data_IF_064907338257
#
_entry.id   IF_064907338257
#
_cell.length_a   1.000
_cell.length_b   1.000
_cell.length_c   1.000
_cell.angle_alpha   90.00
_cell.angle_beta   90.00
_cell.angle_gamma   90.00
#
_symmetry.space_group_name_H-M   'P 1'
#
loop_
_entity.id
_entity.type
_entity.pdbx_description
1 polymer ?
#
# COMPACT_ATOMS: atom_id res chain seq x y z
N UNK A 1 -0.67 -27.05 -18.79
CA UNK A 1 -0.60 -26.04 -19.13
C UNK A 1 -1.95 -25.36 -18.49
N UNK A 2 -2.37 -25.10 -17.37
CA UNK A 2 -3.61 -24.57 -16.60
C UNK A 2 -4.43 -23.68 -17.39
N UNK A 3 -5.28 -24.11 -17.81
CA UNK A 3 -6.06 -22.61 -18.89
C UNK A 3 -6.16 -21.37 -17.97
N UNK A 4 -5.78 -20.15 -17.85
CA UNK A 4 -5.93 -19.11 -17.38
C UNK A 4 -7.62 -18.86 -17.91
N UNK A 5 -8.39 -18.36 -16.75
CA UNK A 5 -9.81 -18.36 -16.88
C UNK A 5 -10.05 -16.48 -16.88
N UNK A 6 -10.58 -15.94 -17.83
CA UNK A 6 -10.84 -14.18 -17.41
C UNK A 6 -12.25 -13.98 -17.29
N UNK A 7 -12.26 -12.98 -16.05
CA UNK A 7 -13.55 -13.03 -16.04
C UNK A 7 -13.69 -11.30 -16.33
N UNK A 8 -14.90 -10.58 -16.56
CA UNK A 8 -14.94 -9.12 -16.65
C UNK A 8 -15.83 -8.44 -15.34
N UNK A 9 -15.32 -7.46 -14.57
CA UNK A 9 -15.70 -7.16 -13.63
C UNK A 9 -16.03 -5.42 -13.91
N UNK A 10 -17.11 -4.82 -13.13
CA UNK A 10 -17.22 -3.38 -13.35
C UNK A 10 -16.56 -2.61 -11.83
N UNK A 11 -15.95 -1.17 -12.75
CA UNK A 11 -14.92 -0.70 -11.62
C UNK A 11 -15.88 0.37 -11.76
N UNK A 12 -15.49 1.17 -10.70
CA UNK A 12 -15.86 2.80 -11.08
C UNK A 12 -14.54 3.53 -11.14
N UNK A 13 -15.10 4.76 -11.95
CA UNK A 13 -13.84 5.54 -12.44
C UNK A 13 -12.32 5.67 -11.38
N UNK A 14 -12.56 5.65 -9.79
CA UNK A 14 -11.66 6.02 -9.09
C UNK A 14 -11.15 5.15 -9.06
N UNK A 15 -11.44 3.47 -8.90
CA UNK A 15 -10.90 2.36 -8.87
C UNK A 15 -10.00 2.26 -9.86
N UNK A 16 -10.97 2.08 -11.21
CA UNK A 16 -9.97 1.80 -12.05
C UNK A 16 -8.45 2.58 -12.47
N UNK A 17 -8.18 3.79 -11.88
CA UNK A 17 -7.69 4.86 -11.31
C UNK A 17 -6.40 4.43 -10.57
N UNK A 18 -7.15 4.09 -9.78
CA UNK A 18 -6.44 3.66 -8.82
C UNK A 18 -5.76 2.40 -9.10
N UNK A 19 -6.17 1.59 -9.44
CA UNK A 19 -5.53 0.13 -9.74
C UNK A 19 -4.08 0.75 -10.99
N UNK A 20 -4.99 1.37 -12.29
CA UNK A 20 -4.23 2.01 -13.22
C UNK A 20 -2.99 2.54 -12.52
N UNK A 21 -2.76 3.41 -11.41
CA UNK A 21 -1.29 4.32 -10.87
C UNK A 21 -1.04 2.93 -10.31
N UNK A 22 -1.25 1.81 -9.91
CA UNK A 22 -0.43 0.94 -9.24
C UNK A 22 0.74 -0.06 -10.13
N UNK A 23 0.22 -0.14 -11.50
CA UNK A 23 0.46 -1.24 -12.77
C UNK A 23 1.88 -0.70 -13.27
N UNK A 24 2.98 -1.37 -12.78
CA UNK A 24 4.08 -1.18 -12.99
C UNK A 24 4.32 -1.76 -15.24
N UNK A 25 5.17 -0.82 -15.35
CA UNK A 25 5.69 -1.00 -16.85
C UNK A 25 5.93 -2.44 -16.91
N UNK A 26 5.22 -2.85 -17.94
CA UNK A 26 4.85 -4.44 -18.70
C UNK A 26 3.86 -5.27 -17.91
N UNK A 27 3.49 -5.03 -16.72
CA UNK A 27 2.74 -5.85 -16.05
C UNK A 27 1.14 -5.79 -17.01
N UNK A 28 0.28 -6.80 -16.69
CA UNK A 28 -0.82 -6.52 -16.84
C UNK A 28 -1.75 -6.47 -16.33
N UNK A 29 -3.03 -6.16 -16.14
CA UNK A 29 -4.39 -5.62 -15.02
C UNK A 29 -4.23 -7.06 -14.23
N UNK A 30 -4.41 -7.93 -14.87
CA UNK A 30 -4.75 -9.43 -13.83
C UNK A 30 -3.05 -9.60 -13.14
N UNK A 31 -1.61 -9.62 -13.75
CA UNK A 31 -0.61 -9.23 -12.96
C UNK A 31 -1.14 -8.58 -12.00
N UNK A 32 -1.54 -7.06 -12.29
CA UNK A 32 -1.57 -6.30 -11.07
C UNK A 32 -2.25 -6.25 -9.94
N UNK A 33 -3.29 -7.16 -10.15
CA UNK A 33 -4.65 -7.40 -9.48
C UNK A 33 -3.86 -8.49 -8.46
N UNK A 34 -3.65 -9.94 -8.96
CA UNK A 34 -2.66 -11.00 -8.68
C UNK A 34 -1.70 -10.73 -7.71
N UNK A 35 -0.63 -9.57 -7.81
CA UNK A 35 -0.09 -8.70 -6.62
C UNK A 35 -0.57 -8.41 -5.81
N UNK A 36 -1.58 -7.12 -5.92
CA UNK A 36 -2.07 -6.61 -4.92
C UNK A 36 -3.09 -7.49 -4.10
N UNK A 37 -3.61 -8.18 -4.78
CA UNK A 37 -4.90 -9.80 -4.09
C UNK A 37 -4.30 -11.17 -4.01
N UNK A 38 -3.16 -10.86 -3.94
CA UNK A 38 -2.13 -12.65 -3.75
C UNK A 38 -1.32 -12.44 -3.08
N UNK A 39 -1.03 -11.04 -2.44
CA UNK A 39 -0.32 -10.63 -1.29
C UNK A 39 -0.93 -11.79 0.15
N UNK A 40 0.19 -12.73 0.87
CA UNK A 40 -0.76 -13.06 1.96
C UNK A 40 -1.47 -12.00 2.50
N UNK A 41 -2.35 -13.07 3.10
CA UNK A 41 -3.47 -12.01 3.86
C UNK A 41 -2.79 -11.32 5.14
N UNK A 42 -2.74 -10.21 5.89
CA UNK A 42 -2.15 -9.57 6.83
C UNK A 42 -2.85 -10.64 8.18
N UNK A 43 -3.62 -11.38 8.08
CA UNK A 43 -3.82 -12.29 8.97
C UNK A 43 -3.04 -13.64 9.07
N UNK A 44 -1.76 -13.70 7.98
CA UNK A 44 -0.72 -14.58 7.95
C UNK A 44 -0.01 -14.25 8.96
N UNK A 45 0.19 -12.61 8.80
CA UNK A 45 1.24 -11.79 10.12
C UNK A 45 0.53 -12.04 12.01
N UNK A 46 -0.71 -12.27 11.65
CA UNK A 46 -0.87 -12.94 13.28
C UNK A 46 -0.41 -13.37 13.95
N UNK A 47 0.20 -13.05 15.19
CA UNK A 47 0.95 -13.86 16.37
C UNK A 47 2.45 -13.94 15.65
N UNK A 48 2.76 -13.46 15.11
CA UNK A 48 4.14 -12.84 14.95
C UNK A 48 4.95 -11.75 15.63
N UNK A 49 4.25 -11.34 16.10
CA UNK A 49 4.44 -10.23 17.32
C UNK A 49 3.48 -10.26 18.60
N UNK A 50 4.38 -10.08 19.58
CA UNK A 50 3.46 -9.99 20.79
C UNK A 50 3.02 -8.65 20.96
N UNK A 51 1.85 -8.38 22.12
CA UNK A 51 1.25 -7.13 22.49
C UNK A 51 2.27 -6.16 22.49
N UNK A 52 3.37 -6.24 22.97
CA UNK A 52 4.38 -5.13 23.55
C UNK A 52 5.03 -4.70 22.15
N UNK A 53 5.99 -5.56 21.49
CA UNK A 53 6.25 -5.48 20.45
C UNK A 53 5.39 -4.93 18.98
N UNK A 54 4.15 -5.15 18.69
CA UNK A 54 3.35 -4.30 18.31
C UNK A 54 3.27 -3.14 18.68
N UNK A 55 3.11 -2.78 19.78
CA UNK A 55 3.13 -1.57 20.94
C UNK A 55 4.39 -0.91 20.00
N UNK A 56 5.60 -1.13 20.28
CA UNK A 56 6.87 -0.74 19.84
C UNK A 56 6.98 -0.31 18.51
N UNK A 57 6.49 -1.22 17.48
CA UNK A 57 6.57 -1.19 16.25
C UNK A 57 5.19 0.12 15.88
N UNK A 58 4.41 -0.12 16.61
CA UNK A 58 3.40 1.47 16.46
C UNK A 58 3.49 2.37 16.66
N UNK A 59 4.77 3.07 17.90
CA UNK A 59 5.59 3.99 18.31
C UNK A 59 6.49 4.51 17.22
N UNK A 60 7.00 3.78 16.76
CA UNK A 60 7.99 3.94 15.97
C UNK A 60 7.36 4.37 14.82
N UNK A 61 6.50 3.59 14.34
CA UNK A 61 5.92 4.31 12.95
C UNK A 61 5.12 5.45 13.30
N UNK A 62 4.64 6.24 14.23
CA UNK A 62 4.24 7.32 15.13
C UNK A 62 5.02 8.46 15.05
N UNK A 63 6.35 8.02 15.74
CA UNK A 63 7.44 9.02 15.60
C UNK A 63 8.10 9.09 14.55
N UNK A 64 8.58 8.60 13.24
CA UNK A 64 8.70 8.18 12.13
C UNK A 64 7.94 9.33 11.62
N UNK A 65 5.98 9.71 11.63
CA UNK A 65 5.73 9.85 10.59
C UNK A 65 5.33 11.82 11.03
N UNK A 66 5.48 11.95 12.30
CA UNK A 66 5.26 12.85 13.31
C UNK A 66 6.79 13.63 12.64
N UNK A 67 7.93 13.28 12.50
CA UNK A 67 9.27 14.13 11.95
C UNK A 67 9.25 14.34 10.63
N UNK A 68 8.65 13.12 9.87
CA UNK A 68 8.00 13.34 8.44
C UNK A 68 6.93 14.83 7.97
N UNK A 69 6.31 14.40 9.15
CA UNK A 69 5.39 15.95 9.01
C UNK A 69 6.18 17.14 9.18
N UNK A 70 7.01 17.11 10.06
CA UNK A 70 7.37 18.52 10.19
C UNK A 70 8.68 19.02 9.52
N UNK A 71 9.07 17.76 9.02
CA UNK A 71 9.82 17.94 7.73
C UNK A 71 9.31 18.98 7.13
N UNK A 72 8.23 18.35 6.37
CA UNK A 72 7.33 18.51 5.03
C UNK A 72 7.17 20.16 5.57
N UNK A 73 6.53 20.84 6.79
CA UNK A 73 6.27 21.94 7.22
C UNK A 73 7.23 22.80 7.42
N UNK A 74 8.77 22.88 7.97
CA UNK A 74 9.45 23.12 7.51
C UNK A 74 10.23 23.34 5.81
N UNK A 75 9.42 22.69 5.52
CA UNK A 75 9.70 22.77 3.85
C UNK A 75 9.38 23.70 3.05
N UNK A 76 8.16 23.46 3.66
CA UNK A 76 6.72 24.55 3.08
C UNK A 76 6.94 26.29 2.97
N UNK A 77 7.70 26.13 4.54
CA UNK A 77 7.78 27.68 5.36
C UNK A 77 9.23 28.36 4.42
N UNK A 78 9.42 27.18 4.11
CA UNK A 78 10.97 27.95 3.34
C UNK A 78 10.35 28.43 1.91
N UNK A 79 9.75 27.93 1.54
CA UNK A 79 9.40 28.02 0.14
C UNK A 79 8.32 29.28 -0.08
N UNK A 80 7.67 29.86 0.96
CA UNK A 80 6.54 30.83 1.49
C UNK A 80 7.16 32.28 1.86
N UNK A 81 8.46 31.96 2.37
CA UNK A 81 9.62 32.77 2.68
C UNK A 81 10.51 33.29 0.89
#
# INVERSE_FOLDING_TARGET
>A
MGDTEYRNVRLTEDAYQRLKSRKQAGESFSDTVERIAGERSLLDLAGLLSDAEAEELREAIRERNDRSRDELDRRVDRMDS
#
